data_IF_141368295109
#
_entry.id   IF_141368295109
#
_cell.length_a   1.000
_cell.length_b   1.000
_cell.length_c   1.000
_cell.angle_alpha   90.00
_cell.angle_beta   90.00
_cell.angle_gamma   90.00
#
_symmetry.space_group_name_H-M   'P 1'
#
loop_
_entity.id
_entity.type
_entity.pdbx_description
1 polymer ?
#
# COMPACT_ATOMS: atom_id res chain seq x y z
N UNK A 1 68.33 -36.36 5.90
CA UNK A 1 66.94 -36.79 6.30
C UNK A 1 66.44 -35.99 7.07
N UNK A 2 67.19 -35.45 8.17
CA UNK A 2 67.04 -34.73 9.56
C UNK A 2 66.34 -33.21 9.53
N UNK A 3 66.82 -32.57 7.93
CA UNK A 3 66.23 -31.54 8.21
C UNK A 3 65.14 -30.70 7.71
N UNK A 4 65.12 -32.03 6.89
CA UNK A 4 63.87 -31.76 5.88
C UNK A 4 62.72 -31.98 6.68
N UNK A 5 62.35 -32.62 7.59
CA UNK A 5 61.69 -33.23 8.62
C UNK A 5 60.92 -32.90 9.45
N UNK A 6 61.71 -31.45 9.91
CA UNK A 6 61.71 -30.41 11.17
C UNK A 6 61.29 -28.96 10.33
N UNK A 7 61.69 -28.71 8.71
CA UNK A 7 60.78 -27.85 8.36
C UNK A 7 59.13 -28.08 8.12
N UNK A 8 59.13 -29.33 7.76
CA UNK A 8 57.85 -29.68 6.90
C UNK A 8 56.68 -29.42 8.54
N UNK A 9 57.42 -30.08 9.55
CA UNK A 9 56.61 -30.22 11.06
C UNK A 9 56.12 -28.64 11.40
N UNK A 10 57.44 -27.81 11.47
CA UNK A 10 56.95 -26.51 11.80
C UNK A 10 56.20 -25.77 11.04
N UNK A 11 55.95 -25.62 9.33
CA UNK A 11 54.54 -25.45 8.70
C UNK A 11 53.70 -25.82 8.54
N UNK A 12 53.26 -27.58 9.12
CA UNK A 12 52.24 -28.31 9.67
C UNK A 12 51.62 -27.60 10.67
N UNK A 13 52.28 -27.01 11.60
CA UNK A 13 52.35 -26.55 12.96
C UNK A 13 51.28 -25.25 13.00
N UNK A 14 52.35 -24.27 11.60
CA UNK A 14 51.95 -22.92 11.86
C UNK A 14 50.47 -22.82 10.79
N UNK A 15 50.43 -23.70 10.18
CA UNK A 15 49.01 -24.07 9.08
C UNK A 15 47.09 -24.72 10.06
N UNK A 16 47.72 -24.98 11.10
CA UNK A 16 47.02 -25.88 12.19
C UNK A 16 46.56 -24.59 13.06
N UNK A 17 47.91 -24.05 13.20
CA UNK A 17 47.22 -22.48 13.94
C UNK A 17 46.56 -21.24 13.47
N UNK A 18 46.54 -21.41 12.15
CA UNK A 18 45.41 -20.16 11.65
C UNK A 18 44.07 -20.75 11.10
N UNK A 19 43.79 -21.89 11.28
CA UNK A 19 42.36 -22.65 10.97
C UNK A 19 41.43 -22.50 12.22
N UNK A 20 41.65 -22.07 13.32
CA UNK A 20 41.11 -22.22 14.64
C UNK A 20 40.95 -20.53 14.95
N UNK A 21 40.85 -19.42 14.24
CA UNK A 21 40.89 -18.14 14.71
C UNK A 21 39.61 -17.20 13.82
N UNK A 22 38.87 -18.47 13.04
CA UNK A 22 38.12 -17.43 12.38
C UNK A 22 37.03 -18.02 12.57
N UNK A 23 36.17 -18.63 13.86
CA UNK A 23 34.57 -18.61 14.04
C UNK A 23 34.71 -16.97 14.59
N UNK A 24 33.88 -16.05 13.91
CA UNK A 24 33.38 -15.35 13.85
C UNK A 24 31.60 -15.47 14.56
N UNK A 25 31.47 -15.47 15.83
CA UNK A 25 30.60 -15.42 16.53
C UNK A 25 29.16 -14.92 15.84
N UNK A 26 27.86 -15.40 16.14
CA UNK A 26 26.83 -15.12 15.44
C UNK A 26 26.68 -13.86 15.94
N UNK A 27 26.59 -12.80 14.51
CA UNK A 27 26.59 -11.39 14.60
C UNK A 27 25.23 -11.15 15.52
N UNK A 28 25.48 -9.84 16.06
CA UNK A 28 24.75 -9.49 17.16
C UNK A 28 23.32 -9.27 16.54
N UNK A 29 22.53 -9.53 17.04
CA UNK A 29 21.39 -8.84 16.55
C UNK A 29 21.47 -7.20 16.30
N UNK A 30 21.50 -6.50 15.66
CA UNK A 30 20.88 -4.96 15.77
C UNK A 30 20.03 -4.84 16.93
N UNK A 31 20.77 -4.13 17.92
CA UNK A 31 19.77 -3.23 19.04
C UNK A 31 18.87 -2.81 17.97
N UNK A 32 17.16 -3.15 18.93
CA UNK A 32 16.19 -2.45 18.28
C UNK A 32 16.02 -0.72 18.22
N UNK A 33 16.56 -0.50 16.92
CA UNK A 33 16.29 1.10 16.80
C UNK A 33 15.11 1.68 17.70
N UNK A 34 15.44 2.25 19.09
CA UNK A 34 14.50 3.20 19.77
C UNK A 34 13.54 4.08 19.10
N UNK A 35 12.74 3.58 18.44
CA UNK A 35 11.78 4.24 17.51
C UNK A 35 11.53 5.49 18.38
N UNK A 36 11.22 6.98 18.13
CA UNK A 36 11.19 8.12 19.13
C UNK A 36 9.55 8.00 19.13
N UNK A 37 9.07 7.89 20.38
CA UNK A 37 7.84 8.28 21.12
C UNK A 37 6.94 9.00 20.22
N UNK A 38 6.25 8.48 19.40
CA UNK A 38 5.35 9.69 18.44
C UNK A 38 4.00 9.14 19.21
N UNK A 39 3.24 10.73 19.45
CA UNK A 39 1.88 10.12 19.70
C UNK A 39 1.63 9.74 18.17
N UNK A 40 0.68 8.96 18.57
CA UNK A 40 -0.32 7.78 17.99
C UNK A 40 -1.17 9.18 17.88
N UNK A 41 -2.07 9.05 16.18
CA UNK A 41 -3.37 9.43 15.99
C UNK A 41 -4.21 9.19 16.69
N UNK A 42 -4.89 9.77 17.07
CA UNK A 42 -6.34 9.45 17.86
C UNK A 42 -7.75 8.78 16.91
N UNK A 43 -8.28 7.82 17.25
CA UNK A 43 -9.02 7.34 16.61
C UNK A 43 -10.32 8.68 16.57
N UNK A 44 -10.62 8.87 15.64
CA UNK A 44 -11.87 10.19 15.31
C UNK A 44 -12.95 9.80 16.18
N UNK A 45 -13.37 11.17 17.15
CA UNK A 45 -14.26 11.22 18.04
C UNK A 45 -15.73 10.51 17.57
N UNK A 46 -16.01 11.05 16.47
CA UNK A 46 -17.56 10.44 16.29
C UNK A 46 -18.03 9.06 15.89
N UNK A 47 -16.49 7.85 15.98
CA UNK A 47 -16.67 7.03 15.70
C UNK A 47 -16.24 5.74 16.91
N UNK A 48 -15.45 6.93 17.59
CA UNK A 48 -14.77 6.54 18.56
C UNK A 48 -16.34 5.66 20.13
N UNK A 49 -15.71 5.06 20.42
CA UNK A 49 -16.39 3.90 21.91
C UNK A 49 -15.81 4.38 22.99
N UNK A 50 -14.48 4.99 23.17
CA UNK A 50 -13.76 5.13 24.49
C UNK A 50 -12.66 4.38 24.56
N UNK A 51 -11.86 4.13 25.33
CA UNK A 51 -10.42 3.52 25.11
C UNK A 51 -10.64 2.21 25.11
N UNK A 52 -9.44 1.10 24.42
CA UNK A 52 -9.78 0.14 23.84
C UNK A 52 -11.13 -0.75 23.49
N UNK A 53 -12.14 0.46 22.92
CA UNK A 53 -13.11 -0.27 22.22
C UNK A 53 -13.27 -0.15 20.66
N UNK A 54 -14.09 -1.65 20.06
CA UNK A 54 -13.64 -0.66 18.79
C UNK A 54 -14.32 0.46 18.24
N UNK A 55 -13.67 1.05 17.14
CA UNK A 55 -15.10 2.60 16.78
C UNK A 55 -15.87 1.45 15.75
N UNK A 56 -16.91 2.12 15.64
CA UNK A 56 -18.42 2.23 15.03
C UNK A 56 -18.24 2.81 13.94
N UNK A 57 -19.16 2.68 13.24
CA UNK A 57 -18.96 3.28 11.73
C UNK A 57 -20.49 3.08 10.68
N UNK A 58 -21.43 4.27 11.04
CA UNK A 58 -21.75 4.80 10.17
C UNK A 58 -21.84 4.43 8.52
N UNK A 59 -22.34 3.15 7.87
CA UNK A 59 -21.57 3.34 6.57
C UNK A 59 -22.86 3.31 5.62
N UNK A 60 -22.67 3.62 4.66
CA UNK A 60 -23.57 4.17 3.67
C UNK A 60 -23.54 2.74 3.11
N UNK A 61 -24.21 1.63 2.80
CA UNK A 61 -23.86 0.55 1.69
C UNK A 61 -24.74 1.23 0.68
N UNK A 62 -24.24 0.97 -0.53
CA UNK A 62 -24.62 1.48 -2.06
C UNK A 62 -25.73 0.16 -2.41
N UNK A 63 -24.69 -1.03 -2.20
CA UNK A 63 -26.12 -1.86 -2.26
C UNK A 63 -27.46 -2.17 -1.97
N UNK A 64 -27.73 -1.76 -0.55
CA UNK A 64 -29.00 -1.97 -0.03
C UNK A 64 -29.38 -0.34 -0.05
N UNK A 65 -28.57 0.52 -0.28
CA UNK A 65 -29.34 1.97 -0.81
C UNK A 65 -29.45 2.57 0.53
N UNK A 66 -29.22 2.28 2.22
CA UNK A 66 -29.11 2.60 3.38
C UNK A 66 -28.03 2.49 4.29
N UNK A 67 -27.85 3.32 5.36
CA UNK A 67 -26.76 3.42 6.18
C UNK A 67 -26.99 2.38 7.47
N UNK A 68 -25.55 1.61 7.47
CA UNK A 68 -25.76 0.65 8.66
C UNK A 68 -24.70 0.97 9.37
N UNK A 69 -24.93 0.58 10.67
CA UNK A 69 -23.90 0.34 12.02
C UNK A 69 -23.16 -0.94 11.80
N UNK A 70 -21.67 -0.73 11.59
CA UNK A 70 -20.68 -1.74 11.62
C UNK A 70 -19.26 -1.89 12.47
N UNK A 71 -18.86 -2.65 13.38
CA UNK A 71 -17.71 -2.19 14.16
C UNK A 71 -16.76 -1.97 12.71
N UNK A 72 -15.71 -1.03 12.87
CA UNK A 72 -14.57 -0.75 11.79
C UNK A 72 -14.04 -1.99 11.53
N UNK A 73 -13.85 -3.14 11.96
CA UNK A 73 -12.89 -4.44 11.14
C UNK A 73 -13.81 -5.08 10.34
N UNK A 74 -15.70 -5.16 10.60
CA UNK A 74 -16.26 -5.66 9.61
C UNK A 74 -16.17 -4.88 8.52
N UNK A 75 -16.26 -3.56 8.30
CA UNK A 75 -15.75 -2.87 7.57
C UNK A 75 -14.68 -2.90 6.60
N UNK A 76 -13.68 -3.23 7.25
CA UNK A 76 -12.01 -3.59 6.65
C UNK A 76 -12.33 -5.03 5.96
N UNK A 77 -12.96 -6.13 6.76
CA UNK A 77 -13.16 -7.39 5.87
C UNK A 77 -13.55 -7.15 4.40
N UNK A 78 -14.37 -6.55 4.57
CA UNK A 78 -15.12 -6.24 3.51
C UNK A 78 -14.67 -5.36 2.08
N UNK A 79 -14.13 -4.44 2.94
CA UNK A 79 -13.06 -3.63 2.01
C UNK A 79 -11.79 -4.55 1.22
N UNK A 80 -10.83 -4.84 1.90
CA UNK A 80 -10.11 -6.36 1.61
C UNK A 80 -11.10 -7.13 0.89
N UNK A 81 -12.05 -7.29 1.03
CA UNK A 81 -12.60 -8.70 0.01
C UNK A 81 -13.10 -7.85 -1.45
N UNK A 82 -13.40 -6.69 -1.59
CA UNK A 82 -13.31 -5.57 -2.44
C UNK A 82 -12.36 -5.35 -3.70
N UNK A 83 -10.85 -5.06 -2.61
CA UNK A 83 -10.02 -4.36 -3.58
C UNK A 83 -9.01 -5.73 -3.90
N UNK A 84 -8.70 -6.67 -2.69
CA UNK A 84 -7.81 -7.85 -3.21
C UNK A 84 -8.46 -9.15 -3.42
N UNK A 85 -7.88 -10.13 -4.32
CA UNK A 85 -8.00 -11.54 -4.55
C UNK A 85 -8.23 -12.09 -2.59
N UNK A 86 -8.87 -12.92 -2.52
CA UNK A 86 -8.94 -13.78 -0.93
C UNK A 86 -8.21 -14.69 -0.89
N UNK A 87 -7.47 -15.15 -2.38
CA UNK A 87 -6.53 -16.48 -1.94
C UNK A 87 -4.85 -15.35 -2.19
N UNK A 88 -4.78 -14.27 -2.49
CA UNK A 88 -3.27 -13.84 -2.31
C UNK A 88 -2.32 -14.26 -0.63
N UNK A 89 -1.40 -14.14 -1.22
CA UNK A 89 -0.83 -14.50 -0.25
C UNK A 89 -0.74 -13.79 1.13
N UNK A 90 -0.53 -14.24 2.35
CA UNK A 90 -1.57 -13.66 3.53
C UNK A 90 -0.69 -12.39 3.99
N UNK A 91 1.03 -12.21 4.28
CA UNK A 91 1.35 -10.93 4.48
C UNK A 91 0.59 -10.04 3.16
N UNK A 92 0.33 -10.06 2.16
CA UNK A 92 -0.16 -9.09 1.15
C UNK A 92 -1.50 -8.90 2.04
N UNK A 93 -2.43 -9.68 1.69
CA UNK A 93 -3.89 -9.79 2.44
C UNK A 93 -3.58 -8.88 3.49
N UNK A 94 -2.84 -8.79 4.92
CA UNK A 94 -2.29 -7.96 6.12
C UNK A 94 -2.44 -6.66 5.69
N UNK A 95 -0.98 -6.59 4.90
CA UNK A 95 -0.36 -5.32 4.07
C UNK A 95 -1.58 -4.03 3.72
N UNK A 96 -2.86 -4.97 2.67
CA UNK A 96 -3.91 -4.19 2.47
C UNK A 96 -4.95 -3.91 3.51
N UNK A 97 -5.14 -4.82 4.93
CA UNK A 97 -5.89 -4.71 6.04
C UNK A 97 -5.55 -3.22 6.59
N UNK A 98 -3.52 -3.51 6.80
CA UNK A 98 -3.59 -2.25 7.43
C UNK A 98 -3.92 -0.83 6.68
N UNK A 99 -3.10 -0.46 5.13
CA UNK A 99 -4.59 0.30 4.14
C UNK A 99 -5.50 0.57 4.42
N UNK A 100 -6.06 0.10 4.50
CA UNK A 100 -7.80 -0.15 4.20
C UNK A 100 -8.48 0.55 5.61
N UNK A 101 -8.18 -0.12 6.56
CA UNK A 101 -7.85 0.73 8.14
C UNK A 101 -7.64 2.16 8.42
N UNK A 102 -6.18 2.34 7.83
CA UNK A 102 -5.58 3.45 7.67
C UNK A 102 -6.81 4.49 6.80
N UNK A 103 -7.21 4.07 5.61
CA UNK A 103 -7.86 5.02 4.64
C UNK A 103 -8.88 5.32 5.49
N UNK A 104 -9.55 4.33 6.08
CA UNK A 104 -10.86 4.64 6.76
C UNK A 104 -11.16 5.30 7.91
N UNK A 105 -9.76 5.33 8.72
CA UNK A 105 -9.63 6.37 9.90
C UNK A 105 -9.43 7.66 9.42
N UNK A 106 -8.57 7.91 8.18
CA UNK A 106 -7.80 8.95 7.74
C UNK A 106 -9.12 9.85 6.97
N UNK A 107 -10.10 8.95 6.27
CA UNK A 107 -11.09 9.89 5.94
C UNK A 107 -12.05 9.86 6.58
N UNK A 108 -12.60 9.21 7.74
CA UNK A 108 -13.53 9.95 8.85
C UNK A 108 -12.62 10.94 9.80
N UNK A 109 -11.40 11.31 9.52
CA UNK A 109 -11.07 12.52 10.12
C UNK A 109 -11.10 13.18 9.28
N UNK A 110 -10.96 13.36 8.18
CA UNK A 110 -10.22 14.65 7.24
C UNK A 110 -11.40 14.58 5.99
N UNK A 111 -12.10 13.98 5.84
CA UNK A 111 -13.86 14.48 5.00
C UNK A 111 -15.15 14.07 5.66
N UNK A 112 -15.82 14.33 5.20
CA UNK A 112 -17.55 14.28 5.17
C UNK A 112 -17.62 13.53 4.14
N UNK A 113 -18.92 11.76 4.40
CA UNK A 113 -19.15 11.69 3.43
C UNK A 113 -20.02 12.44 2.53
N UNK A 114 -20.50 12.31 0.79
CA UNK A 114 -21.32 12.74 0.08
C UNK A 114 -22.88 12.39 0.45
N UNK A 115 -22.71 10.93 1.30
CA UNK A 115 -24.24 10.14 1.97
C UNK A 115 -24.05 10.78 3.07
N UNK A 116 -25.35 11.79 2.78
CA UNK A 116 -25.83 12.46 4.15
C UNK A 116 -26.18 11.32 5.43
N UNK A 117 -25.60 11.62 6.65
CA UNK A 117 -25.58 11.46 7.73
C UNK A 117 -24.61 9.99 7.57
N UNK A 118 -23.80 9.47 6.79
CA UNK A 118 -22.90 8.48 6.71
C UNK A 118 -21.23 8.77 7.62
N UNK A 119 -20.63 8.21 8.01
CA UNK A 119 -19.03 8.35 8.06
C UNK A 119 -18.17 8.35 7.19
N UNK A 120 -18.63 6.82 6.07
CA UNK A 120 -18.61 6.60 5.42
C UNK A 120 -19.40 5.73 4.45
N UNK A 121 -18.78 5.45 2.90
CA UNK A 121 -19.33 4.26 2.07
C UNK A 121 -19.18 3.90 1.69
N UNK A 122 -19.97 2.33 0.31
CA UNK A 122 -19.08 1.66 0.15
C UNK A 122 -19.06 1.58 -1.50
N UNK A 123 -19.12 3.35 -1.82
CA UNK A 123 -19.11 3.68 -3.27
C UNK A 123 -17.48 3.72 -3.88
N UNK A 124 -17.00 3.20 -4.43
CA UNK A 124 -15.93 2.95 -4.82
C UNK A 124 -14.87 4.53 -5.13
N UNK A 125 -15.83 5.12 -5.77
CA UNK A 125 -15.57 6.38 -6.29
C UNK A 125 -15.34 7.45 -5.33
N UNK A 126 -16.05 7.21 -4.26
CA UNK A 126 -15.55 8.21 -2.97
C UNK A 126 -14.71 7.24 -1.46
N UNK A 127 -14.55 6.42 -1.80
CA UNK A 127 -14.03 5.68 -0.77
C UNK A 127 -13.34 4.50 -1.37
N UNK A 128 -13.71 3.49 -0.81
CA UNK A 128 -12.85 1.96 -1.47
C UNK A 128 -13.67 1.05 -2.03
N UNK A 129 -13.19 0.05 -2.99
CA UNK A 129 -14.20 -0.90 -3.35
C UNK A 129 -14.77 -1.81 -2.20
N UNK A 130 -15.85 -2.34 -2.18
CA UNK A 130 -16.09 -3.16 -0.72
C UNK A 130 -17.11 -4.44 -1.14
N UNK A 131 -16.75 -5.65 -0.90
CA UNK A 131 -17.54 -6.71 -1.19
C UNK A 131 -17.38 -7.99 -0.19
N UNK A 132 -18.49 -7.93 0.64
CA UNK A 132 -18.90 -8.74 1.74
C UNK A 132 -18.77 -9.80 1.44
N UNK A 133 -19.71 -10.29 0.03
CA UNK A 133 -19.67 -11.57 -0.03
C UNK A 133 -18.38 -12.26 -0.63
N UNK A 134 -17.33 -11.76 -0.60
CA UNK A 134 -16.00 -12.62 -1.12
C UNK A 134 -15.21 -12.47 0.51
N UNK A 135 -15.66 -12.30 1.49
CA UNK A 135 -14.98 -12.51 2.67
C UNK A 135 -14.78 -14.07 3.28
N UNK A 136 -13.13 -14.84 3.03
CA UNK A 136 -12.81 -15.45 3.41
C UNK A 136 -12.51 -16.11 4.69
N UNK A 137 -12.06 -16.88 5.46
CA UNK A 137 -10.92 -17.06 6.44
C UNK A 137 -9.92 -16.34 6.61
N UNK A 138 -9.51 -16.46 5.08
CA UNK A 138 -7.81 -15.84 5.66
C UNK A 138 -7.67 -14.19 5.52
N UNK A 139 -8.95 -13.58 4.94
CA UNK A 139 -9.30 -12.51 5.36
C UNK A 139 -9.74 -12.03 6.51
N UNK A 140 -10.71 -12.57 7.33
CA UNK A 140 -10.43 -12.62 8.86
C UNK A 140 -9.52 -12.70 9.95
N UNK A 141 -8.62 -13.35 9.27
CA UNK A 141 -7.50 -14.23 10.18
C UNK A 141 -6.29 -12.79 9.63
N UNK A 142 -6.82 -12.58 8.56
CA UNK A 142 -5.36 -11.64 8.22
C UNK A 142 -5.71 -10.25 8.97
N UNK A 143 -7.16 -9.46 9.40
CA UNK A 143 -7.95 -8.45 9.65
C UNK A 143 -7.67 -8.46 11.27
N UNK A 144 -7.87 -9.44 11.62
CA UNK A 144 -7.41 -10.40 13.05
C UNK A 144 -5.81 -9.94 13.90
N UNK A 145 -4.94 -10.57 12.67
CA UNK A 145 -3.90 -10.45 13.03
C UNK A 145 -3.25 -8.86 13.11
N UNK A 146 -4.13 -8.24 12.43
CA UNK A 146 -3.56 -7.02 11.91
C UNK A 146 -4.28 -5.81 12.82
N UNK A 147 -5.15 -6.51 13.81
CA UNK A 147 -6.57 -5.53 14.35
C UNK A 147 -5.33 -4.33 14.93
N UNK A 148 -6.07 -3.41 14.75
CA UNK A 148 -5.50 -1.47 15.47
C UNK A 148 -4.30 -1.42 14.62
N UNK A 149 -3.65 -2.60 13.93
CA UNK A 149 -2.34 -1.75 13.16
C UNK A 149 -2.98 -0.70 11.97
N UNK A 150 -2.38 0.37 11.96
CA UNK A 150 -2.17 1.27 11.25
C UNK A 150 -0.57 2.01 10.84
N UNK A 151 -0.94 2.60 9.48
CA UNK A 151 0.16 3.27 8.91
C UNK A 151 0.31 4.81 9.41
N UNK A 152 1.34 5.62 9.88
CA UNK A 152 1.21 6.73 10.38
C UNK A 152 2.62 7.29 9.97
N UNK A 153 2.44 8.84 9.98
CA UNK A 153 4.10 10.11 9.48
C UNK A 153 3.49 11.05 10.77
N UNK A 154 4.26 11.26 11.22
CA UNK A 154 4.38 12.67 12.04
C UNK A 154 3.26 12.79 12.62
N UNK A 155 2.58 11.18 13.44
CA UNK A 155 1.82 11.48 14.70
C UNK A 155 0.19 11.42 13.80
N UNK A 156 0.24 11.28 12.21
CA UNK A 156 -1.06 11.50 11.85
C UNK A 156 -1.31 10.30 10.75
N UNK A 157 -2.45 9.69 10.77
CA UNK A 157 -2.41 8.84 9.81
C UNK A 157 -2.09 9.13 8.34
N UNK A 158 -1.74 7.79 7.46
CA UNK A 158 -1.07 8.72 6.43
C UNK A 158 -2.17 8.61 4.94
N UNK A 159 -1.79 9.16 3.95
CA UNK A 159 -3.13 8.74 2.62
C UNK A 159 -2.53 7.73 2.18
N UNK A 160 -3.57 6.29 2.63
CA UNK A 160 -2.61 5.45 2.42
C UNK A 160 -3.11 4.83 0.89
N UNK A 161 -2.90 5.55 -0.03
CA UNK A 161 -2.80 5.11 -1.35
C UNK A 161 -2.32 3.80 -2.02
N UNK A 162 -3.02 3.04 -2.78
CA UNK A 162 -2.14 1.85 -3.35
C UNK A 162 -2.65 1.58 -4.92
N UNK A 163 -2.16 1.36 -5.66
CA UNK A 163 -3.09 0.65 -6.94
C UNK A 163 -2.74 -0.75 -7.30
N UNK A 164 -2.97 -1.54 -8.45
CA UNK A 164 -3.10 -2.58 -8.82
C UNK A 164 -1.74 -3.31 -8.94
N UNK A 165 -1.27 -2.40 -10.19
CA UNK A 165 0.15 -2.92 -10.93
C UNK A 165 1.23 -1.54 -10.69
N UNK A 166 2.53 -1.32 -10.99
CA UNK A 166 3.16 -0.18 -11.25
C UNK A 166 3.79 0.00 -12.17
N UNK A 167 4.09 -1.12 -12.89
CA UNK A 167 4.60 -1.30 -14.38
C UNK A 167 5.99 -1.59 -14.17
N UNK A 168 6.61 -1.38 -12.34
CA UNK A 168 7.96 -1.78 -12.18
C UNK A 168 8.26 -0.45 -11.27
N UNK A 169 7.25 0.52 -11.22
CA UNK A 169 7.86 1.26 -10.28
C UNK A 169 6.77 2.49 -9.91
N UNK A 170 6.55 2.96 -8.90
CA UNK A 170 5.41 3.61 -7.78
C UNK A 170 5.59 4.70 -8.69
N UNK A 171 4.61 5.99 -9.16
CA UNK A 171 4.69 6.89 -9.07
C UNK A 171 4.20 7.76 -7.86
N UNK A 172 4.97 9.21 -7.94
CA UNK A 172 4.40 10.35 -7.32
C UNK A 172 2.90 10.89 -7.39
N UNK A 173 2.25 11.67 -5.65
CA UNK A 173 1.06 11.51 -5.85
C UNK A 173 0.59 12.65 -6.84
N UNK A 174 1.24 13.38 -7.41
CA UNK A 174 1.10 14.60 -8.31
C UNK A 174 0.87 14.54 -9.62
N UNK A 175 1.60 12.99 -10.06
CA UNK A 175 1.71 12.26 -11.47
C UNK A 175 0.38 11.56 -11.35
N UNK A 176 0.62 10.41 -10.55
CA UNK A 176 -0.57 9.42 -10.21
C UNK A 176 -1.73 9.91 -10.25
N UNK A 177 -2.18 10.75 -9.45
CA UNK A 177 -3.40 11.47 -9.07
C UNK A 177 -4.03 12.74 -9.33
N UNK A 178 -3.11 13.40 -9.91
CA UNK A 178 -2.83 15.08 -10.15
C UNK A 178 -3.45 15.33 -8.55
N UNK A 179 -2.36 14.93 -7.76
CA UNK A 179 -2.96 15.25 -6.32
C UNK A 179 -2.06 17.46 -6.39
N UNK A 180 -3.24 17.82 -5.87
CA UNK A 180 -2.94 19.43 -5.88
C UNK A 180 -2.36 20.11 -4.55
N UNK A 181 -1.58 19.13 -3.68
CA UNK A 181 -1.08 19.63 -2.77
C UNK A 181 0.55 19.56 -3.08
N UNK A 182 1.09 19.94 -1.81
CA UNK A 182 2.57 19.22 -1.84
C UNK A 182 2.68 18.09 -1.77
N UNK A 183 3.68 17.23 -2.39
CA UNK A 183 3.92 15.85 -2.39
C UNK A 183 4.35 15.33 -0.68
N UNK A 184 3.14 14.28 -0.26
CA UNK A 184 3.50 13.63 1.17
C UNK A 184 5.00 13.01 1.54
N UNK A 185 6.08 13.29 2.10
CA UNK A 185 7.36 13.16 2.07
C UNK A 185 7.00 11.38 2.22
N UNK A 186 6.19 10.76 2.97
CA UNK A 186 6.20 9.21 2.32
C UNK A 186 5.86 8.31 1.49
N UNK A 187 5.47 9.24 0.18
CA UNK A 187 5.04 9.19 -1.26
C UNK A 187 5.98 9.20 -2.01
N UNK A 188 7.25 8.39 -2.18
CA UNK A 188 8.52 8.30 -3.14
C UNK A 188 7.95 7.35 -4.22
N UNK A 189 8.71 7.42 -4.89
CA UNK A 189 8.99 6.64 -6.25
C UNK A 189 10.03 5.42 -5.86
N UNK A 190 9.31 4.16 -5.64
CA UNK A 190 10.69 3.18 -5.67
C UNK A 190 10.04 2.05 -6.97
N UNK A 191 10.93 1.64 -6.42
CA UNK A 191 11.22 0.14 -7.65
C UNK A 191 10.14 -0.81 -7.00
N UNK A 192 8.66 -1.25 -7.85
CA UNK A 192 8.19 -2.28 -7.23
C UNK A 192 8.64 -3.97 -7.69
N UNK A 193 8.30 -4.34 -7.28
CA UNK A 193 8.92 -6.08 -7.21
C UNK A 193 7.51 -6.75 -7.78
N UNK A 194 6.83 -6.56 -9.26
CA UNK A 194 5.68 -6.92 -9.77
C UNK A 194 5.58 -8.36 -9.81
N UNK A 195 4.48 -9.07 -9.65
CA UNK A 195 4.93 -10.48 -9.85
C UNK A 195 4.49 -10.95 -11.04
N UNK A 196 5.15 -12.05 -11.38
CA UNK A 196 5.00 -12.41 -12.83
C UNK A 196 4.26 -13.52 -12.98
N UNK A 197 2.71 -13.39 -12.19
CA UNK A 197 2.09 -14.24 -12.38
C UNK A 197 0.63 -12.84 -12.36
N UNK A 198 0.69 -12.14 -12.60
CA UNK A 198 0.05 -10.46 -12.69
C UNK A 198 -0.17 -11.17 -14.37
N UNK A 199 -2.06 -11.32 -14.43
CA UNK A 199 -2.07 -11.26 -16.13
C UNK A 199 -1.81 -10.24 -16.77
N UNK A 200 -1.67 -10.89 -17.67
CA UNK A 200 -1.15 -9.89 -19.43
C UNK A 200 -1.74 -8.74 -19.74
N UNK A 201 -3.13 -8.65 -19.53
CA UNK A 201 -4.04 -7.58 -19.47
C UNK A 201 -4.01 -6.44 -18.26
N UNK A 202 -2.82 -6.64 -17.29
CA UNK A 202 -2.77 -6.40 -16.07
C UNK A 202 -1.35 -5.45 -16.10
N UNK A 203 0.02 -6.51 -17.03
CA UNK A 203 1.02 -6.15 -17.22
C UNK A 203 1.22 -5.37 -18.47
N UNK A 204 0.00 -5.28 -19.88
CA UNK A 204 0.47 -4.79 -20.76
C UNK A 204 -1.18 -4.27 -21.46
N UNK A 205 -1.29 -3.36 -21.25
CA UNK A 205 -2.97 -3.85 -22.39
C UNK A 205 -2.94 -1.82 -23.46
N UNK A 206 -4.05 -2.28 -24.29
CA UNK A 206 -3.69 -0.96 -25.48
C UNK A 206 -5.18 -0.55 -25.85
N UNK A 207 -6.14 0.47 -25.58
CA UNK A 207 -7.04 1.20 -26.15
C UNK A 207 -6.82 1.92 -27.50
N UNK A 208 -7.83 1.70 -28.05
CA UNK A 208 -7.50 2.54 -29.51
C UNK A 208 -9.13 3.64 -29.36
N UNK A 209 -8.34 4.82 -29.53
CA UNK A 209 -9.40 5.92 -29.98
C UNK A 209 -9.58 6.42 -31.45
N UNK A 210 -10.79 7.03 -31.42
CA UNK A 210 -10.86 7.65 -32.50
C UNK A 210 -10.43 9.28 -32.13
N UNK A 211 -10.06 10.20 -33.71
CA UNK A 211 -9.90 11.32 -33.18
C UNK A 211 -11.12 12.62 -32.63
N UNK A 212 -11.90 11.50 -32.95
CA UNK A 212 -12.89 12.93 -32.63
C UNK A 212 -13.22 12.14 -30.98
N UNK A 213 -12.90 11.36 -30.38
CA UNK A 213 -13.36 11.01 -29.22
C UNK A 213 -12.04 11.51 -28.33
N UNK A 214 -11.26 12.16 -29.30
CA UNK A 214 -10.01 12.42 -28.38
C UNK A 214 -10.13 14.16 -28.38
N UNK A 215 -10.64 14.68 -29.68
CA UNK A 215 -11.10 15.76 -29.54
C UNK A 215 -12.15 16.44 -28.74
N UNK A 216 -13.43 15.07 -28.42
CA UNK A 216 -14.19 15.83 -27.47
C UNK A 216 -13.76 15.28 -26.16
N UNK A 217 -12.88 14.45 -25.58
CA UNK A 217 -12.12 14.58 -24.36
C UNK A 217 -11.93 15.62 -24.01
N UNK A 218 -10.93 16.53 -24.72
CA UNK A 218 -10.25 17.69 -24.30
C UNK A 218 -11.23 18.73 -24.20
N UNK A 219 -12.07 18.74 -24.95
CA UNK A 219 -13.34 19.94 -25.15
C UNK A 219 -13.71 19.35 -23.42
N UNK A 220 -14.27 18.92 -23.47
CA UNK A 220 -14.67 18.66 -21.76
C UNK A 220 -13.81 18.74 -20.73
N UNK A 221 -12.55 18.86 -20.66
CA UNK A 221 -11.35 19.05 -20.15
C UNK A 221 -11.16 20.52 -20.21
N UNK A 222 -11.81 21.52 -20.84
CA UNK A 222 -11.47 23.02 -21.38
C UNK A 222 -10.59 23.25 -22.24
N UNK A 223 -9.68 21.81 -22.94
CA UNK A 223 -8.84 22.22 -23.89
C UNK A 223 -8.99 21.92 -25.61
N UNK A 224 -9.81 23.53 -26.18
CA UNK A 224 -10.09 23.33 -27.22
C UNK A 224 -9.01 23.06 -28.24
N UNK A 225 -8.31 22.21 -28.58
CA UNK A 225 -7.51 22.24 -30.12
C UNK A 225 -8.50 21.96 -31.28
N UNK A 226 -8.22 22.57 -32.65
CA UNK A 226 -8.53 22.43 -33.57
C UNK A 226 -8.18 20.34 -33.81
N UNK A 227 -8.07 20.43 -35.13
CA UNK A 227 -7.57 19.00 -36.61
C UNK A 227 -5.77 18.98 -35.68
N UNK A 228 -5.78 17.87 -35.67
CA UNK A 228 -3.87 17.65 -35.44
C UNK A 228 -3.75 15.99 -36.07
N UNK A 229 -2.51 16.21 -36.69
CA UNK A 229 -1.89 15.27 -37.19
C UNK A 229 -0.70 14.08 -36.56
N UNK A 230 -0.36 14.71 -35.66
CA UNK A 230 0.97 13.80 -34.64
C UNK A 230 0.18 14.15 -33.36
N UNK A 231 0.93 13.08 -32.48
CA UNK A 231 0.44 12.95 -30.91
C UNK A 231 2.15 12.83 -30.40
N UNK A 232 2.58 13.75 -29.40
CA UNK A 232 4.16 13.23 -28.94
C UNK A 232 3.48 13.09 -27.77
N UNK A 233 4.93 12.02 -26.77
CA UNK A 233 4.82 12.73 -25.38
C UNK A 233 5.27 13.71 -25.09
N UNK A 234 5.05 14.66 -24.27
CA UNK A 234 5.98 16.17 -23.73
C UNK A 234 6.51 16.06 -22.59
N UNK A 235 6.42 15.25 -21.51
CA UNK A 235 7.11 15.16 -20.77
C UNK A 235 6.90 13.78 -19.94
N UNK A 236 7.43 12.44 -19.14
CA UNK A 236 7.51 11.79 -18.53
C UNK A 236 7.65 12.30 -17.05
N UNK A 237 6.98 11.41 -16.07
CA UNK A 237 7.16 11.35 -14.68
C UNK A 237 8.10 10.44 -14.00
N UNK A 238 8.43 10.80 -12.29
CA UNK A 238 9.37 9.40 -12.35
C UNK A 238 9.24 8.37 -12.14
N UNK A 239 8.41 7.75 -12.27
CA UNK A 239 7.78 6.60 -12.67
C UNK A 239 8.00 6.23 -14.12
N UNK A 240 8.84 7.18 -14.93
CA UNK A 240 8.31 6.64 -16.35
C UNK A 240 7.30 6.65 -17.32
N UNK A 241 6.48 6.24 -16.55
CA UNK A 241 4.99 6.33 -16.92
C UNK A 241 4.44 7.72 -17.58
N UNK A 242 3.75 7.62 -18.60
CA UNK A 242 3.44 9.01 -19.58
C UNK A 242 3.78 10.08 -19.91
#
# INVERSE_FOLDING_TARGET
>A
MNKFRKILAVFLAISIAFSITSCKGPAKKPEPVRKPKMDLPQVPSKISKGENKEPVLKVYVVQKGRIEEMPLEKYVEGTVAGEIKNDWPIEAIKAQAILARTYVLNFVKTKKSKYKGADISTDFEEAQAWNPANVNERIKKAVEETRGVVAVYNGDFINAWFHSHSAGRTALAKEGLNYKKGEPPYIVSVQSKESDKAPHNVKSWSASFTKGEVLSALKKMGVNIGDFKEVKIGKRGPSEEW
#
